data_IF_061385730673
#
_entry.id   IF_061385730673
#
_cell.length_a   1.000
_cell.length_b   1.000
_cell.length_c   1.000
_cell.angle_alpha   90.00
_cell.angle_beta   90.00
_cell.angle_gamma   90.00
#
_symmetry.space_group_name_H-M   'P 1'
#
loop_
_entity.id
_entity.type
_entity.pdbx_description
1 polymer ?
#
# COMPACT_ATOMS: atom_id res chain seq x y z
N UNK A 1 -16.51 -76.68 -17.31
CA UNK A 1 -15.72 -76.70 -17.85
C UNK A 1 -14.59 -75.45 -18.04
N UNK A 2 -13.26 -75.30 -17.30
CA UNK A 2 -12.60 -74.31 -17.40
C UNK A 2 -12.82 -72.56 -17.28
N UNK A 3 -12.87 -71.88 -17.03
CA UNK A 3 -11.26 -70.91 -16.43
C UNK A 3 -12.06 -69.95 -17.43
N UNK A 4 -11.93 -68.75 -16.82
CA UNK A 4 -10.85 -67.68 -16.64
C UNK A 4 -10.97 -67.00 -15.68
N UNK A 5 -9.96 -66.57 -14.64
CA UNK A 5 -10.38 -65.24 -13.95
C UNK A 5 -9.38 -64.44 -14.93
N UNK A 6 -9.04 -63.07 -14.64
CA UNK A 6 -8.30 -61.67 -15.08
C UNK A 6 -8.58 -61.13 -14.12
N UNK A 7 -7.60 -60.86 -13.34
CA UNK A 7 -7.20 -59.93 -12.22
C UNK A 7 -6.19 -59.06 -12.90
N UNK A 8 -6.67 -57.78 -13.49
CA UNK A 8 -5.73 -56.74 -13.45
C UNK A 8 -5.42 -55.86 -12.26
N UNK A 9 -4.13 -55.91 -11.63
CA UNK A 9 -3.79 -55.76 -10.97
C UNK A 9 -2.74 -54.43 -11.65
N UNK A 10 -3.14 -52.84 -11.41
CA UNK A 10 -2.52 -51.69 -11.79
C UNK A 10 -1.79 -51.09 -10.65
N UNK A 11 -0.09 -51.59 -10.89
CA UNK A 11 0.77 -50.46 -9.76
C UNK A 11 0.19 -49.44 -9.98
N UNK A 12 -0.05 -48.55 -9.01
CA UNK A 12 0.18 -46.87 -8.53
C UNK A 12 1.42 -47.44 -8.42
N UNK A 13 2.63 -46.57 -8.88
CA UNK A 13 4.08 -46.24 -8.22
C UNK A 13 3.67 -44.86 -7.38
N UNK A 14 4.60 -45.03 -6.41
CA UNK A 14 4.67 -44.40 -4.92
C UNK A 14 5.65 -43.66 -5.26
N UNK A 15 5.44 -42.12 -6.00
CA UNK A 15 6.77 -41.41 -6.17
C UNK A 15 7.07 -41.23 -4.84
N UNK A 16 8.12 -41.31 -4.35
CA UNK A 16 9.15 -40.42 -3.20
C UNK A 16 9.47 -38.84 -3.68
N UNK A 17 8.71 -38.11 -3.65
CA UNK A 17 9.44 -36.79 -3.43
C UNK A 17 10.34 -36.42 -1.97
N UNK A 18 11.44 -36.76 -2.06
CA UNK A 18 12.43 -36.46 -1.21
C UNK A 18 12.17 -34.52 -0.70
N UNK A 19 12.67 -34.48 0.52
CA UNK A 19 12.58 -32.22 0.46
C UNK A 19 13.63 -31.78 -0.19
N UNK A 20 12.71 -31.17 -1.22
CA UNK A 20 13.66 -29.86 -2.09
C UNK A 20 13.83 -29.17 -1.13
N UNK A 21 15.06 -29.18 -1.03
CA UNK A 21 16.28 -28.23 -0.48
C UNK A 21 15.48 -26.53 -1.05
N UNK A 22 15.01 -25.72 -0.37
CA UNK A 22 14.64 -24.50 -1.31
C UNK A 22 16.01 -24.17 -2.24
N UNK A 23 15.54 -24.13 -3.36
CA UNK A 23 17.03 -23.32 -4.38
C UNK A 23 16.25 -21.93 -4.33
N UNK A 24 17.36 -21.11 -3.63
CA UNK A 24 17.35 -19.47 -3.61
C UNK A 24 17.24 -19.33 -4.96
N UNK A 25 16.37 -18.31 -5.42
CA UNK A 25 16.16 -17.79 -6.82
C UNK A 25 16.41 -16.70 -6.81
N UNK A 26 16.93 -16.13 -8.19
CA UNK A 26 17.69 -15.21 -8.37
C UNK A 26 17.16 -13.88 -7.90
N UNK A 27 17.84 -13.89 -7.04
CA UNK A 27 17.89 -11.94 -6.69
C UNK A 27 18.53 -11.03 -7.84
N UNK A 28 18.08 -10.54 -8.81
CA UNK A 28 18.56 -9.73 -9.70
C UNK A 28 19.75 -9.52 -9.96
N UNK A 29 20.82 -9.76 -11.00
CA UNK A 29 22.20 -9.42 -10.87
C UNK A 29 22.84 -8.07 -10.43
N UNK A 30 21.65 -7.43 -9.89
CA UNK A 30 21.89 -5.84 -9.55
C UNK A 30 22.31 -5.90 -8.19
N UNK A 31 21.71 -7.33 -7.09
CA UNK A 31 22.13 -7.04 -6.00
C UNK A 31 23.76 -8.02 -5.61
N UNK A 32 24.15 -8.67 -6.33
CA UNK A 32 25.50 -9.77 -6.22
C UNK A 32 26.60 -8.82 -5.75
N UNK A 33 26.68 -7.63 -6.32
CA UNK A 33 27.84 -6.64 -6.49
C UNK A 33 28.18 -5.90 -4.70
N UNK A 34 26.51 -6.32 -3.85
CA UNK A 34 26.82 -5.56 -2.81
C UNK A 34 27.20 -6.32 -1.21
N UNK A 35 27.30 -7.84 -1.36
CA UNK A 35 27.78 -8.70 -0.24
C UNK A 35 28.86 -9.42 -0.52
N UNK A 36 29.82 -9.64 -0.82
CA UNK A 36 31.05 -9.89 -1.15
C UNK A 36 32.21 -9.59 -0.67
N UNK A 37 32.64 -9.31 0.64
CA UNK A 37 34.15 -9.23 0.83
C UNK A 37 33.81 -10.19 2.44
N UNK A 38 34.34 -11.41 2.08
CA UNK A 38 35.22 -12.09 2.71
C UNK A 38 35.04 -12.70 4.03
N UNK A 39 35.22 -14.27 4.01
CA UNK A 39 35.38 -15.33 4.90
C UNK A 39 35.94 -15.06 6.32
N UNK A 40 35.57 -15.80 7.27
CA UNK A 40 36.05 -16.60 7.59
C UNK A 40 35.00 -17.03 9.04
N UNK A 41 35.32 -18.39 9.20
CA UNK A 41 34.54 -19.30 10.37
C UNK A 41 34.90 -19.32 11.77
N UNK A 42 33.68 -19.40 12.43
CA UNK A 42 33.92 -19.20 13.64
C UNK A 42 32.31 -19.30 14.66
N UNK A 43 32.12 -20.72 14.91
CA UNK A 43 30.69 -20.76 15.63
C UNK A 43 30.41 -20.33 16.72
N UNK A 44 29.42 -19.83 16.98
CA UNK A 44 28.52 -19.66 18.37
C UNK A 44 27.18 -19.13 18.55
N UNK A 45 26.22 -19.85 19.42
CA UNK A 45 24.62 -19.15 19.72
C UNK A 45 25.20 -17.74 20.09
N UNK A 46 24.19 -16.64 19.22
CA UNK A 46 23.61 -15.44 20.04
C UNK A 46 22.81 -14.69 19.12
N UNK A 47 21.60 -14.69 19.21
CA UNK A 47 20.56 -13.66 19.27
C UNK A 47 20.33 -12.79 18.30
N UNK A 48 20.45 -13.54 16.83
CA UNK A 48 20.74 -12.17 15.41
C UNK A 48 19.12 -11.76 15.54
N UNK A 49 19.36 -10.78 16.44
CA UNK A 49 18.38 -9.78 16.24
C UNK A 49 18.49 -9.06 15.13
N UNK A 50 18.10 -9.63 13.97
CA UNK A 50 17.56 -9.12 12.78
C UNK A 50 17.95 -7.65 12.36
N UNK A 51 18.93 -6.72 12.87
CA UNK A 51 18.77 -5.46 12.55
C UNK A 51 18.21 -4.87 11.07
N UNK A 52 17.19 -4.51 11.02
CA UNK A 52 16.37 -4.03 10.09
C UNK A 52 17.20 -3.12 9.55
N UNK A 53 17.93 -3.06 8.49
CA UNK A 53 19.04 -2.18 7.76
C UNK A 53 17.79 -1.73 6.72
N UNK A 54 17.25 -0.21 7.02
CA UNK A 54 16.43 -0.26 5.63
C UNK A 54 16.76 -0.36 4.21
N UNK A 55 16.41 -0.99 3.34
CA UNK A 55 16.50 -0.80 1.74
C UNK A 55 16.84 0.36 1.58
N UNK A 56 17.75 1.49 1.39
CA UNK A 56 17.88 2.74 0.93
C UNK A 56 17.54 3.10 -0.71
N UNK A 57 16.67 2.77 -1.17
CA UNK A 57 16.04 2.66 -2.45
C UNK A 57 15.75 4.02 -3.03
N UNK A 58 16.16 4.37 -3.79
CA UNK A 58 16.37 6.05 -4.61
C UNK A 58 14.82 6.02 -5.11
N UNK A 59 13.91 7.07 -5.01
CA UNK A 59 12.82 7.14 -5.29
C UNK A 59 12.24 6.90 -6.93
N UNK A 60 13.90 7.37 -7.89
CA UNK A 60 13.56 7.58 -9.29
C UNK A 60 13.57 6.16 -9.70
N UNK A 61 13.94 5.03 -8.77
CA UNK A 61 14.48 3.32 -9.33
C UNK A 61 12.95 3.37 -10.11
N UNK A 62 12.13 3.57 -9.63
CA UNK A 62 10.82 3.21 -9.89
C UNK A 62 9.40 3.95 -10.43
N UNK A 63 9.07 3.51 -11.71
CA UNK A 63 7.85 4.82 -12.16
C UNK A 63 6.70 4.42 -11.22
N UNK A 64 6.21 6.04 -10.74
CA UNK A 64 5.22 6.09 -9.97
C UNK A 64 3.80 5.74 -10.59
N UNK A 65 3.04 4.88 -10.08
CA UNK A 65 1.62 4.57 -10.51
C UNK A 65 1.08 5.94 -10.05
N UNK A 66 -0.12 6.36 -10.72
CA UNK A 66 -1.49 7.56 -10.64
C UNK A 66 -2.25 6.14 -9.48
N UNK A 67 -3.05 7.20 -8.21
CA UNK A 67 -3.81 6.54 -7.27
C UNK A 67 -4.87 7.20 -6.97
N UNK A 68 -6.17 6.75 -6.41
CA UNK A 68 -7.30 6.77 -5.77
C UNK A 68 -7.01 6.38 -4.34
N UNK A 69 -7.22 7.44 -3.21
CA UNK A 69 -6.87 7.23 -2.19
C UNK A 69 -8.06 6.20 -1.18
N UNK A 70 -9.29 6.66 -1.92
CA UNK A 70 -10.88 5.40 -1.94
C UNK A 70 -10.13 4.18 -2.39
N UNK A 71 -9.25 3.63 -3.42
CA UNK A 71 -9.30 2.27 -3.45
C UNK A 71 -8.70 1.83 -2.35
N UNK A 72 -7.86 2.02 -1.23
CA UNK A 72 -7.77 1.25 -0.40
C UNK A 72 -8.21 1.48 1.13
N UNK A 73 -7.71 0.12 1.32
CA UNK A 73 -8.85 -0.08 2.77
C UNK A 73 -7.79 0.82 3.93
N UNK A 74 -8.73 1.39 4.51
CA UNK A 74 -8.00 2.44 5.76
C UNK A 74 -8.05 1.46 6.45
N UNK A 75 -6.91 1.25 7.56
CA UNK A 75 -7.08 0.32 8.36
C UNK A 75 -7.78 0.89 9.89
N UNK A 76 -8.41 2.10 9.74
CA UNK A 76 -8.87 2.39 11.17
C UNK A 76 -10.81 2.28 10.97
N UNK A 77 -11.18 2.20 9.72
CA UNK A 77 -12.45 2.68 9.06
C UNK A 77 -13.31 1.27 8.86
N UNK A 78 -12.08 0.39 7.69
CA UNK A 78 -12.36 -0.32 6.97
C UNK A 78 -12.79 -2.04 7.22
N UNK A 79 -14.07 -2.65 8.14
CA UNK A 79 -14.25 -3.98 8.39
C UNK A 79 -13.27 -5.12 7.89
N UNK A 80 -13.31 -4.74 6.79
CA UNK A 80 -12.63 -5.99 6.24
C UNK A 80 -10.90 -5.60 6.30
N UNK A 81 -10.43 -6.56 7.50
CA UNK A 81 -9.03 -6.33 7.97
C UNK A 81 -8.31 -7.13 6.95
N UNK A 82 -7.41 -6.38 6.24
CA UNK A 82 -6.71 -6.34 5.33
C UNK A 82 -5.17 -6.35 5.53
N UNK A 83 -4.90 -6.11 6.81
CA UNK A 83 -4.05 -5.81 7.53
C UNK A 83 -4.39 -6.54 8.84
N UNK A 84 -2.77 -7.37 9.21
CA UNK A 84 -2.56 -8.33 10.18
C UNK A 84 -2.36 -7.79 11.56
N UNK A 85 -2.87 -8.30 12.81
CA UNK A 85 -2.68 -7.80 13.58
C UNK A 85 -3.14 -9.18 14.78
N UNK A 86 -2.25 -9.40 16.16
CA UNK A 86 -2.42 -9.76 16.85
C UNK A 86 -3.60 -8.40 18.35
N UNK A 87 -3.51 -7.28 17.80
CA UNK A 87 -4.04 -6.09 18.30
C UNK A 87 -4.76 -5.16 17.51
N UNK A 88 -5.17 -5.32 16.64
CA UNK A 88 -6.42 -4.60 16.57
C UNK A 88 -7.02 -3.81 17.57
N UNK A 89 -6.55 -2.87 18.24
CA UNK A 89 -7.35 -2.20 19.66
C UNK A 89 -8.49 -2.27 19.39
N UNK A 90 -9.29 -1.82 18.54
CA UNK A 90 -10.57 -1.94 17.83
C UNK A 90 -11.41 -3.12 18.23
N UNK A 91 -10.19 -4.19 17.57
CA UNK A 91 -11.10 -5.43 17.52
C UNK A 91 -10.21 -6.57 18.29
N UNK A 92 -9.75 -6.24 19.35
CA UNK A 92 -8.54 -7.48 19.96
C UNK A 92 -8.73 -8.85 20.41
N UNK A 93 -10.26 -9.91 19.96
CA UNK A 93 -10.36 -10.84 19.85
C UNK A 93 -10.85 -11.91 18.68
N UNK A 94 -10.95 -10.98 17.33
CA UNK A 94 -12.15 -10.91 16.10
C UNK A 94 -10.69 -12.39 15.66
N UNK A 95 -11.48 -13.17 15.56
CA UNK A 95 -10.91 -14.73 15.15
C UNK A 95 -10.58 -14.34 13.14
N UNK A 96 -11.31 -13.13 12.88
CA UNK A 96 -11.10 -13.06 11.62
C UNK A 96 -9.97 -12.35 11.30
N UNK A 97 -9.38 -11.40 12.02
CA UNK A 97 -8.08 -10.92 11.97
C UNK A 97 -6.60 -11.80 12.00
N UNK A 98 -6.05 -11.96 10.57
CA UNK A 98 -5.12 -12.72 10.62
C UNK A 98 -3.37 -11.86 10.94
N UNK A 99 -2.69 -12.41 12.19
CA UNK A 99 -1.69 -11.90 12.82
C UNK A 99 -0.40 -12.03 12.22
N UNK A 100 0.56 -10.87 11.82
CA UNK A 100 1.45 -10.86 11.40
C UNK A 100 2.09 -12.42 11.69
N UNK A 101 2.47 -12.88 10.37
CA UNK A 101 3.41 -13.60 9.95
C UNK A 101 3.84 -15.31 11.34
N UNK A 102 2.70 -15.46 12.00
CA UNK A 102 2.37 -16.27 12.94
C UNK A 102 1.57 -17.48 12.25
N UNK A 103 0.52 -16.89 10.68
CA UNK A 103 0.12 -18.39 10.66
C UNK A 103 -0.44 -17.95 8.92
N UNK A 104 0.77 -17.42 8.23
CA UNK A 104 1.10 -17.41 7.03
C UNK A 104 1.75 -18.69 6.69
N UNK A 105 1.04 -19.92 5.55
CA UNK A 105 1.92 -20.56 4.94
C UNK A 105 3.20 -19.62 3.87
N UNK A 106 4.87 -20.11 3.67
CA UNK A 106 5.20 -19.31 2.94
C UNK A 106 4.68 -19.60 1.45
N UNK A 107 4.45 -18.58 1.04
CA UNK A 107 3.68 -19.13 -0.31
C UNK A 107 4.04 -18.98 -1.60
N UNK A 108 3.93 -18.89 -2.55
CA UNK A 108 4.85 -19.08 -4.00
C UNK A 108 5.29 -17.57 -4.68
N UNK A 109 6.77 -17.49 -5.13
CA UNK A 109 7.12 -16.52 -5.46
C UNK A 109 7.19 -16.36 -7.10
N UNK A 110 6.63 -15.01 -7.49
CA UNK A 110 6.29 -15.57 -9.01
C UNK A 110 7.34 -14.60 -9.14
N UNK A 111 7.81 -14.15 -10.24
CA UNK A 111 8.80 -13.12 -10.66
C UNK A 111 8.04 -11.75 -10.53
N UNK A 112 7.17 -11.44 -10.78
CA UNK A 112 6.68 -9.40 -10.29
C UNK A 112 5.24 -10.02 -9.30
N UNK A 113 5.19 -10.69 -8.32
CA UNK A 113 4.54 -10.93 -7.34
C UNK A 113 4.99 -11.59 -6.37
N UNK A 114 4.85 -11.80 -5.25
CA UNK A 114 4.05 -12.81 -4.22
C UNK A 114 3.08 -13.28 -3.96
N UNK A 115 2.54 -14.29 -3.92
CA UNK A 115 1.56 -14.88 -3.10
C UNK A 115 2.02 -15.48 -1.39
N UNK A 116 0.69 -16.07 -1.15
CA UNK A 116 0.53 -16.22 0.35
C UNK A 116 -0.84 -16.72 0.82
N UNK A 117 -0.98 -17.12 1.67
CA UNK A 117 -1.99 -17.71 2.30
C UNK A 117 -1.97 -17.85 3.68
N UNK A 118 -3.16 -17.50 4.61
CA UNK A 118 -3.41 -17.59 5.70
C UNK A 118 -3.88 -18.76 6.16
N UNK A 119 -3.29 -19.53 6.93
CA UNK A 119 -3.89 -20.94 7.85
C UNK A 119 -5.14 -21.01 8.18
N UNK A 120 -5.72 -19.85 9.00
CA UNK A 120 -6.76 -19.80 9.36
C UNK A 120 -8.06 -19.72 8.73
N UNK A 121 -8.23 -18.41 7.90
CA UNK A 121 -9.13 -18.05 7.09
C UNK A 121 -8.40 -18.76 5.54
N UNK A 122 -7.96 -19.57 5.12
CA UNK A 122 -7.68 -20.10 3.63
C UNK A 122 -7.63 -18.79 2.74
N UNK A 123 -7.90 -17.63 3.24
CA UNK A 123 -7.75 -16.30 2.21
C UNK A 123 -6.49 -16.29 1.80
N UNK A 124 -6.05 -16.35 0.21
CA UNK A 124 -5.08 -15.78 -0.34
C UNK A 124 -4.82 -14.40 -0.31
N UNK A 125 -3.61 -14.13 -0.07
CA UNK A 125 -3.12 -12.52 -0.65
C UNK A 125 -1.69 -12.05 -1.42
N UNK A 126 -1.84 -11.35 -2.33
CA UNK A 126 -1.29 -11.05 -3.46
C UNK A 126 -0.19 -9.66 -3.47
N UNK A 127 1.08 -9.59 -3.15
CA UNK A 127 2.08 -8.50 -3.17
C UNK A 127 2.52 -7.99 -4.67
N UNK A 128 2.39 -7.21 -5.12
CA UNK A 128 2.64 -6.74 -6.27
C UNK A 128 4.19 -6.08 -5.91
N UNK A 129 5.22 -6.51 -7.19
CA UNK A 129 6.44 -5.85 -7.04
C UNK A 129 6.86 -4.66 -7.49
N UNK A 130 7.52 -3.99 -6.70
CA UNK A 130 7.91 -2.67 -7.78
C UNK A 130 8.29 -2.63 -9.07
N UNK A 131 8.10 -1.62 -9.64
CA UNK A 131 7.52 -1.97 -11.47
C UNK A 131 7.11 -2.90 -12.12
N UNK A 132 5.70 -3.16 -11.47
CA UNK A 132 4.98 -4.25 -11.92
C UNK A 132 3.52 -3.47 -11.72
N UNK A 133 2.59 -4.14 -12.89
CA UNK A 133 1.34 -3.86 -12.48
C UNK A 133 0.28 -4.56 -13.42
N UNK A 134 -0.77 -4.69 -12.64
CA UNK A 134 -1.93 -5.93 -12.91
C UNK A 134 -2.81 -5.52 -12.53
N UNK A 135 -3.94 -6.40 -13.74
CA UNK A 135 -5.32 -5.91 -14.23
C UNK A 135 -5.62 -7.22 -13.11
N UNK A 136 -7.16 -6.77 -12.18
CA UNK A 136 -7.37 -8.08 -11.73
C UNK A 136 -8.97 -7.85 -12.55
N UNK A 137 -9.26 -9.37 -12.77
CA UNK A 137 -10.29 -9.75 -14.07
C UNK A 137 -11.73 -9.53 -13.07
N UNK A 138 -12.74 -9.91 -14.08
CA UNK A 138 -13.89 -9.29 -12.94
C UNK A 138 -14.26 -10.94 -12.61
N UNK A 139 -13.57 -12.59 -12.83
CA UNK A 139 -13.25 -13.69 -12.43
C UNK A 139 -12.64 -13.33 -11.31
N UNK A 140 -11.79 -12.24 -10.68
CA UNK A 140 -10.98 -12.39 -9.67
C UNK A 140 -8.85 -12.88 -10.59
N UNK A 141 -9.66 -13.21 -11.57
CA UNK A 141 -7.66 -13.61 -12.33
C UNK A 141 -6.87 -12.17 -12.47
N UNK A 142 -5.56 -12.51 -12.10
CA UNK A 142 -4.51 -11.26 -12.19
C UNK A 142 -4.04 -11.34 -13.64
N UNK A 143 -3.88 -10.57 -14.23
CA UNK A 143 -3.54 -9.94 -15.64
C UNK A 143 -2.11 -9.01 -15.47
N UNK A 144 -1.00 -10.04 -15.73
CA UNK A 144 0.25 -8.51 -15.49
C UNK A 144 -0.45 -7.52 -16.78
N UNK A 145 0.30 -6.35 -16.51
CA UNK A 145 0.26 -5.53 -17.64
C UNK A 145 1.51 -4.70 -17.66
N UNK A 146 2.32 -4.65 -16.61
CA UNK A 146 3.63 -4.10 -16.58
C UNK A 146 4.15 -4.86 -15.49
N UNK A 147 5.89 -4.49 -15.88
CA UNK A 147 7.01 -5.35 -15.05
C UNK A 147 7.55 -6.61 -15.44
N UNK A 148 8.74 -6.71 -15.24
CA UNK A 148 9.53 -7.83 -15.96
C UNK A 148 9.29 -9.40 -15.83
N UNK A 149 9.43 -9.94 -16.73
CA UNK A 149 8.86 -11.33 -17.14
C UNK A 149 8.29 -11.87 -18.12
N UNK A 150 7.92 -12.93 -18.42
CA UNK A 150 6.74 -13.46 -19.55
C UNK A 150 5.67 -12.87 -19.11
N UNK A 151 4.65 -12.03 -19.85
CA UNK A 151 2.77 -11.58 -19.14
C UNK A 151 2.54 -12.60 -18.93
N UNK A 152 1.62 -12.85 -17.49
CA UNK A 152 1.48 -14.02 -16.90
C UNK A 152 -0.23 -13.38 -16.13
N UNK A 153 -0.90 -14.61 -16.33
CA UNK A 153 -2.22 -15.20 -15.75
C UNK A 153 -1.57 -15.83 -14.57
N UNK A 154 -2.63 -15.21 -13.25
CA UNK A 154 -2.15 -15.67 -12.25
C UNK A 154 -3.70 -16.19 -11.65
N UNK A 155 -4.18 -17.11 -11.38
CA UNK A 155 -5.56 -18.09 -10.45
C UNK A 155 -5.32 -17.33 -9.19
N UNK A 156 -6.83 -16.32 -9.42
CA UNK A 156 -7.07 -15.27 -7.62
C UNK A 156 -8.41 -15.63 -7.92
N UNK A 157 -9.24 -14.86 -6.39
CA UNK A 157 -10.33 -14.77 -6.35
C UNK A 157 -10.40 -13.21 -6.30
N UNK A 158 -11.79 -12.70 -6.50
CA UNK A 158 -12.20 -11.17 -6.20
C UNK A 158 -12.41 -10.95 -4.82
N UNK A 159 -12.54 -12.36 -3.61
CA UNK A 159 -12.33 -11.56 -2.52
C UNK A 159 -10.97 -11.95 -1.80
N UNK A 160 -10.22 -12.51 -2.61
CA UNK A 160 -8.44 -12.26 -2.29
C UNK A 160 -7.74 -11.21 -2.11
N UNK A 161 -7.19 -11.29 -1.24
CA UNK A 161 -6.41 -9.27 -0.82
C UNK A 161 -5.33 -9.01 -2.04
N UNK A 162 -4.93 -8.08 -1.85
CA UNK A 162 -3.89 -7.38 -2.73
C UNK A 162 -3.60 -6.30 -2.28
N UNK A 163 -2.58 -6.34 -2.86
CA UNK A 163 -1.09 -4.93 -1.74
C UNK A 163 -0.31 -4.33 -2.94
N UNK A 164 -0.29 -3.19 -2.73
CA UNK A 164 0.37 -2.35 -3.43
C UNK A 164 1.63 -2.12 -3.18
N UNK A 165 2.27 -2.05 -3.68
CA UNK A 165 3.79 -1.20 -3.37
C UNK A 165 3.92 -0.22 -3.27
N UNK A 166 4.32 0.22 -1.95
CA UNK A 166 4.44 1.85 -2.02
C UNK A 166 6.24 2.38 -1.56
N UNK A 167 6.72 3.20 -1.95
CA UNK A 167 7.63 3.64 -1.21
C UNK A 167 7.89 5.37 -1.43
N UNK A 168 7.84 5.78 -0.36
CA UNK A 168 8.22 7.47 0.47
C UNK A 168 7.15 7.81 -0.08
N UNK A 169 5.66 6.90 0.32
CA UNK A 169 4.37 7.64 -0.30
C UNK A 169 3.84 7.66 -1.81
N UNK A 170 4.37 6.70 -2.64
CA UNK A 170 4.14 6.91 -3.76
C UNK A 170 3.95 5.59 -4.30
N UNK A 171 2.98 5.11 -4.72
CA UNK A 171 2.63 3.92 -5.87
C UNK A 171 3.63 3.53 -6.55
N UNK A 172 4.35 2.24 -6.16
CA UNK A 172 5.69 1.70 -7.33
C UNK A 172 5.07 0.13 -8.04
N UNK A 173 3.94 -0.24 -7.19
CA UNK A 173 3.83 -1.75 -7.80
C UNK A 173 1.95 -1.67 -7.50
N UNK A 174 1.31 -1.72 -8.65
CA UNK A 174 -0.07 -1.80 -8.39
C UNK A 174 -1.01 -2.85 -9.01
N UNK A 175 -1.94 -2.67 -8.24
CA UNK A 175 -2.93 -4.03 -9.06
C UNK A 175 -4.10 -2.46 -9.29
N UNK A 176 -4.88 -2.99 -10.81
CA UNK A 176 -5.59 -2.15 -10.71
C UNK A 176 -7.47 -3.45 -10.94
N UNK A 177 -8.29 -2.56 -9.73
CA UNK A 177 -9.25 -3.24 -9.63
C UNK A 177 -10.47 -3.50 -10.69
N UNK A 178 -11.22 -4.34 -10.80
CA UNK A 178 -11.89 -4.57 -11.94
C UNK A 178 -12.99 -3.19 -11.94
N UNK A 179 -13.74 -2.86 -12.66
CA UNK A 179 -14.60 -1.55 -12.84
C UNK A 179 -16.21 -2.52 -12.15
N UNK A 180 -17.09 -2.32 -11.72
CA UNK A 180 -18.33 -2.44 -11.38
C UNK A 180 -19.05 -2.33 -12.67
N UNK A 181 -19.59 -3.08 -12.93
CA UNK A 181 -20.90 -3.06 -14.25
C UNK A 181 -21.79 -2.10 -14.07
N UNK A 182 -22.40 -1.66 -12.84
CA UNK A 182 -23.05 -0.70 -12.82
C UNK A 182 -22.48 0.48 -12.77
N UNK A 183 -21.39 0.78 -13.10
CA UNK A 183 -20.72 2.21 -12.78
C UNK A 183 -20.63 2.57 -11.83
N UNK A 184 -20.40 1.65 -10.60
CA UNK A 184 -19.81 2.17 -9.18
C UNK A 184 -18.39 1.98 -9.13
N UNK A 185 -17.89 1.88 -8.03
CA UNK A 185 -16.40 2.25 -7.70
C UNK A 185 -16.67 0.22 -7.24
N UNK A 186 -15.81 -0.18 -7.59
CA UNK A 186 -15.80 -1.47 -6.58
C UNK A 186 -15.83 -1.64 -5.64
N UNK A 187 -16.33 -2.21 -4.55
CA UNK A 187 -16.23 -2.08 -3.63
C UNK A 187 -15.43 -3.01 -2.65
N UNK A 188 -14.83 -3.95 -3.69
CA UNK A 188 -13.06 -4.08 -3.38
C UNK A 188 -12.01 -3.26 -3.01
N UNK A 189 -11.57 -3.20 -1.69
CA UNK A 189 -10.59 -2.43 -1.39
C UNK A 189 -9.41 -3.45 -1.75
N UNK A 190 -8.20 -2.50 -1.56
CA UNK A 190 -6.41 -3.25 -1.46
C UNK A 190 -6.28 -2.71 -0.63
N UNK A 191 -5.05 -3.19 -0.23
CA UNK A 191 -4.27 -3.07 0.97
C UNK A 191 -2.46 -2.57 0.55
N UNK A 192 -1.78 -1.85 1.13
CA UNK A 192 -0.54 -1.23 0.94
C UNK A 192 0.51 -1.61 1.98
N UNK A 193 1.56 -1.41 1.58
CA UNK A 193 2.85 -1.81 1.86
C UNK A 193 4.22 -1.39 1.59
N UNK A 194 5.29 -1.21 2.56
CA UNK A 194 6.55 0.25 2.00
C UNK A 194 7.17 -1.06 1.59
N UNK A 195 8.01 -0.68 0.86
CA UNK A 195 8.96 -1.80 0.29
C UNK A 195 10.18 -1.18 0.67
N UNK A 196 10.50 -0.22 1.41
CA UNK A 196 11.96 0.13 2.17
C UNK A 196 11.48 -0.71 3.85
N UNK A 197 10.53 -0.55 4.50
CA UNK A 197 10.38 -1.03 5.43
C UNK A 197 9.87 -2.75 5.75
N UNK A 198 9.03 -2.94 4.72
CA UNK A 198 8.22 -4.27 4.15
C UNK A 198 8.49 -4.72 3.08
N UNK A 199 10.13 -5.37 2.94
CA UNK A 199 10.34 -5.52 1.98
C UNK A 199 9.56 -7.38 1.22
N UNK A 200 8.47 -6.76 1.25
CA UNK A 200 7.55 -8.47 1.02
C UNK A 200 7.88 -8.81 -0.58
N UNK A 201 8.17 -8.06 -1.44
CA UNK A 201 9.10 -8.40 -2.74
C UNK A 201 10.26 -9.30 -2.54
N UNK A 202 11.28 -9.17 -1.53
CA UNK A 202 12.44 -9.61 -1.29
C UNK A 202 12.02 -10.28 -0.40
N UNK A 203 11.61 -10.57 0.74
CA UNK A 203 11.18 -11.63 1.97
C UNK A 203 10.13 -12.56 1.81
N UNK A 204 9.27 -12.44 1.05
CA UNK A 204 7.70 -12.67 0.95
C UNK A 204 7.04 -12.51 2.06
N UNK A 205 5.85 -13.28 2.12
CA UNK A 205 4.61 -13.21 3.12
C UNK A 205 5.06 -12.49 4.28
N UNK A 206 5.87 -13.24 4.99
CA UNK A 206 6.38 -13.07 6.45
C UNK A 206 6.46 -11.54 6.72
N UNK A 207 6.88 -10.36 5.40
CA UNK A 207 6.90 -9.49 5.80
C UNK A 207 5.75 -9.05 5.65
N UNK A 208 4.60 -9.05 5.88
CA UNK A 208 3.14 -8.48 5.41
C UNK A 208 3.12 -7.36 6.59
N UNK A 209 2.52 -6.54 6.21
CA UNK A 209 2.30 -5.30 6.75
C UNK A 209 1.37 -5.66 7.64
N UNK A 210 1.76 -5.09 9.18
CA UNK A 210 1.03 -5.17 10.42
C UNK A 210 -0.44 -4.16 10.18
N UNK A 211 -1.29 -3.84 10.62
CA UNK A 211 -2.08 -2.43 10.88
C UNK A 211 -1.60 -1.29 11.26
N UNK A 212 -0.74 -1.33 12.14
CA UNK A 212 0.13 -0.06 12.66
C UNK A 212 1.16 0.69 11.63
N UNK A 213 1.47 -0.77 10.15
CA UNK A 213 2.47 -0.36 9.49
C UNK A 213 2.19 -0.06 8.40
N UNK A 214 0.92 -0.16 7.90
CA UNK A 214 -0.26 0.45 6.94
C UNK A 214 -0.62 1.56 7.04
N UNK A 215 -1.31 1.88 8.66
CA UNK A 215 -1.17 3.07 8.53
C UNK A 215 -0.90 3.96 8.34
N UNK A 216 0.83 4.04 9.28
CA UNK A 216 1.86 4.91 8.63
C UNK A 216 2.03 4.79 7.50
N UNK A 217 2.19 3.67 5.96
CA UNK A 217 1.97 4.34 5.21
C UNK A 217 0.96 4.95 4.33
N UNK A 218 -0.29 4.53 4.51
CA UNK A 218 -1.03 4.94 4.30
C UNK A 218 -1.31 6.86 4.64
N UNK A 219 -1.04 7.41 5.60
CA UNK A 219 -0.47 8.46 6.22
C UNK A 219 0.28 9.12 5.06
N UNK A 220 1.13 8.27 5.25
CA UNK A 220 2.92 8.89 4.07
C UNK A 220 2.12 9.45 2.89
N UNK A 221 1.45 8.26 2.41
CA UNK A 221 0.86 8.18 0.62
C UNK A 221 -0.15 10.07 0.86
N UNK A 222 -1.13 10.13 2.01
CA UNK A 222 -2.14 11.20 2.32
C UNK A 222 -1.39 12.84 1.65
N UNK A 223 -0.11 12.79 2.96
CA UNK A 223 0.90 13.77 3.13
C UNK A 223 1.37 14.16 1.59
N UNK A 224 1.67 13.08 1.08
CA UNK A 224 2.56 13.06 -0.66
C UNK A 224 1.24 14.03 -1.05
N UNK A 225 -0.15 13.18 -1.14
CA UNK A 225 -0.98 13.93 -2.10
C UNK A 225 -1.20 15.00 -1.70
N UNK A 226 -1.51 15.54 -0.56
CA UNK A 226 -1.73 16.99 -0.29
C UNK A 226 -0.96 17.91 -0.72
N UNK A 227 0.59 18.07 -0.54
CA UNK A 227 1.58 18.55 -1.37
C UNK A 227 1.89 18.44 -2.81
N UNK A 228 1.73 17.26 -3.46
CA UNK A 228 1.21 17.78 -5.02
C UNK A 228 0.30 18.04 -5.39
N UNK A 229 -1.38 18.63 -4.65
CA UNK A 229 -2.30 19.04 -4.59
C UNK A 229 -2.09 20.78 -4.48
N UNK A 230 -1.59 20.84 -3.30
CA UNK A 230 -0.64 22.31 -3.18
C UNK A 230 0.04 22.85 -4.07
N UNK A 231 1.09 22.15 -4.40
CA UNK A 231 2.00 22.69 -6.05
C UNK A 231 0.98 22.87 -7.01
N UNK A 232 -0.12 21.70 -7.56
CA UNK A 232 -0.86 22.17 -8.35
C UNK A 232 -1.56 23.50 -8.35
N UNK A 233 -2.39 23.45 -7.58
CA UNK A 233 -2.83 24.71 -7.04
C UNK A 233 -2.09 25.93 -7.12
N UNK A 234 -1.08 25.94 -6.50
CA UNK A 234 0.06 27.49 -6.67
C UNK A 234 0.81 27.70 -7.93
N UNK A 235 0.91 26.32 -9.06
CA UNK A 235 0.97 26.96 -10.43
C UNK A 235 -0.18 27.22 -11.30
N UNK A 236 -1.34 26.68 -11.01
CA UNK A 236 -2.48 27.06 -11.29
C UNK A 236 -3.14 28.03 -10.68
N UNK A 237 -2.32 29.14 -10.22
CA UNK A 237 -3.20 30.53 -9.13
C UNK A 237 -2.30 31.56 -10.60
N UNK A 238 -2.69 32.00 -11.52
CA UNK A 238 -1.98 33.31 -12.35
C UNK A 238 -1.35 34.45 -11.48
N UNK A 239 -0.48 34.92 -11.70
CA UNK A 239 0.29 35.94 -10.83
C UNK A 239 -0.49 37.06 -10.67
N UNK A 240 -0.73 37.88 -9.80
CA UNK A 240 -1.69 38.80 -10.12
C UNK A 240 -1.14 39.81 -11.34
N UNK A 241 -1.96 40.00 -11.50
CA UNK A 241 -1.52 41.06 -12.77
C UNK A 241 -1.65 42.27 -12.35
N UNK A 242 -0.44 43.03 -12.56
CA UNK A 242 0.46 44.71 -11.95
C UNK A 242 -1.28 45.65 -12.38
N UNK A 243 -1.54 45.91 -11.42
CA UNK A 243 -2.42 46.93 -11.04
C UNK A 243 -1.87 48.10 -11.43
N UNK A 244 -3.06 48.50 -12.61
CA UNK A 244 -1.89 49.78 -13.68
C UNK A 244 -2.37 51.21 -12.59
N UNK A 245 -0.89 51.77 -12.00
CA UNK A 245 -1.22 52.90 -11.38
C UNK A 245 -2.33 53.33 -12.23
N UNK A 246 -3.10 54.42 -11.24
CA UNK A 246 -4.42 55.55 -11.64
C UNK A 246 -3.71 56.51 -12.27
N UNK A 247 -4.00 56.67 -13.30
CA UNK A 247 -3.81 58.00 -14.42
C UNK A 247 -4.04 59.11 -13.27
N UNK A 248 -3.35 60.19 -12.56
CA UNK A 248 -3.78 61.25 -11.58
C UNK A 248 -4.11 62.42 -12.91
N UNK A 249 -5.35 62.38 -12.76
CA UNK A 249 -6.49 63.21 -13.48
C UNK A 249 -6.45 64.70 -12.58
N UNK A 250 -5.35 65.78 -12.86
CA UNK A 250 -5.33 67.31 -12.37
C UNK A 250 -6.43 67.62 -13.11
N UNK A 251 -7.77 67.80 -12.31
CA UNK A 251 -8.45 69.52 -12.02
C UNK A 251 -9.31 69.75 -10.99
N UNK A 252 -8.25 70.71 -10.46
CA UNK A 252 -9.17 71.64 -9.05
C UNK A 252 -10.24 72.20 -8.91
N UNK A 253 -11.33 72.70 -8.12
CA UNK A 253 -11.42 73.50 -7.38
C UNK A 253 -12.32 73.24 -6.70
N UNK A 254 -12.08 74.71 -5.79
CA UNK A 254 -12.06 75.07 -4.36
C UNK A 254 -13.79 74.90 -3.73
N UNK A 255 -13.82 74.84 -1.88
CA UNK A 255 -14.88 75.70 -1.30
C UNK A 255 -15.37 74.91 -0.28
N UNK A 256 -14.98 75.39 0.79
CA UNK A 256 -16.16 75.75 1.83
C UNK A 256 -16.27 73.96 2.79
N UNK A 257 -15.78 74.58 4.11
CA UNK A 257 -16.16 74.19 5.50
C UNK A 257 -17.27 73.91 5.66
N UNK A 258 -17.46 72.74 6.67
CA UNK A 258 -17.99 72.39 7.78
C UNK A 258 -17.04 71.15 9.22
N UNK A 259 -16.96 71.99 10.27
CA UNK A 259 -17.04 71.20 11.61
C UNK A 259 -18.23 71.39 12.20
N UNK A 260 -18.12 70.70 13.30
CA UNK A 260 -17.74 69.34 14.17
C UNK A 260 -18.89 68.61 14.51
N UNK A 261 -18.89 67.50 14.74
CA UNK A 261 -19.70 66.84 16.42
C UNK A 261 -19.05 65.67 17.17
N UNK A 262 -18.52 66.05 18.37
CA UNK A 262 -18.24 64.13 18.85
C UNK A 262 -19.29 63.45 19.58
N UNK A 263 -19.52 62.25 19.63
CA UNK A 263 -19.73 61.41 20.76
C UNK A 263 -18.86 60.40 20.76
N UNK A 264 -18.38 59.71 21.44
CA UNK A 264 -18.23 59.14 23.06
C UNK A 264 -19.16 58.21 23.35
N UNK A 265 -18.66 57.19 24.08
CA UNK A 265 -19.10 56.45 24.85
C UNK A 265 -19.64 55.10 23.81
N UNK A 266 -19.55 53.83 24.26
CA UNK A 266 -18.94 53.49 26.01
C UNK A 266 -19.20 51.20 25.79
N UNK A 267 -18.03 50.98 26.41
CA UNK A 267 -18.12 49.26 26.70
C UNK A 267 -19.12 48.78 27.00
N UNK A 268 -19.27 47.29 26.93
CA UNK A 268 -19.75 45.98 27.96
C UNK A 268 -20.72 45.11 26.96
N UNK A 269 -19.92 43.64 27.14
CA UNK A 269 -21.10 42.78 28.20
C UNK A 269 -20.42 41.61 27.73
N UNK A 270 -20.26 40.58 28.75
CA UNK A 270 -19.94 39.40 29.36
C UNK A 270 -21.40 39.10 29.21
N UNK A 271 -21.84 37.35 28.85
CA UNK A 271 -22.37 37.02 29.84
C UNK A 271 -21.80 35.70 30.33
N UNK A 272 -22.13 34.97 31.85
CA UNK A 272 -22.03 34.10 32.46
C UNK A 272 -22.68 32.63 31.92
N UNK A 273 -21.96 31.64 32.70
CA UNK A 273 -22.20 30.28 33.02
C UNK A 273 -23.06 29.92 33.10
N UNK A 274 -23.66 28.60 32.71
CA UNK A 274 -24.60 27.27 33.06
C UNK A 274 -23.79 26.27 33.31
N UNK A 275 -24.14 25.20 34.06
CA UNK A 275 -23.55 23.99 34.83
C UNK A 275 -24.21 22.94 34.47
N UNK A 276 -24.22 21.75 34.84
CA UNK A 276 -24.98 20.48 35.34
C UNK A 276 -26.44 20.12 34.51
N UNK A 277 -26.67 18.95 34.69
CA UNK A 277 -26.07 17.35 35.60
C UNK A 277 -25.53 16.70 35.22
#
# INVERSE_FOLDING_TARGET
MKSFKALVLCASALVLVGPHKARSLPLGKAFKKLCCSNERAGASDSSDSDVFVPLNIPASRYKPFNKHMDEYADPVKDEDHHYGGLRDPFHPNDPTIIPPNAWENTGFAHESLWEGTSHQTKKRAFWAFPGTRWQVMPDGELHQLEGEGVPKRVQAKLSDHKFDAIHKGEVVGRFELPFDPSGGQASLKKGVYDIEREPVHGRGSVLRPNWEQALRTMNEMRVKQRIAQAKAQAEAKPAPEPVAAPAEHMTGKQGAATMPVAAEQGPAKTPDQEEHP
#
